data_IF_559245472089
#
_entry.id   IF_559245472089
#
_cell.length_a   1.000
_cell.length_b   1.000
_cell.length_c   1.000
_cell.angle_alpha   90.00
_cell.angle_beta   90.00
_cell.angle_gamma   90.00
#
_symmetry.space_group_name_H-M   'P 1'
#
loop_
_entity.id
_entity.type
_entity.pdbx_description
1 polymer ?
#
# COMPACT_ATOMS: atom_id res chain seq x y z
N UNK A 1 6.85 -13.14 19.34
CA UNK A 1 5.56 -12.14 18.76
C UNK A 1 5.32 -12.63 17.32
N UNK A 2 4.11 -12.85 16.78
CA UNK A 2 3.68 -12.76 15.68
C UNK A 2 4.16 -11.65 14.68
N UNK A 3 4.89 -12.15 13.66
CA UNK A 3 5.66 -11.13 12.65
C UNK A 3 4.08 -10.83 11.57
N UNK A 4 3.79 -10.01 11.92
CA UNK A 4 2.21 -9.29 11.33
C UNK A 4 2.57 -8.11 9.64
N UNK A 5 1.95 -8.94 9.09
CA UNK A 5 2.13 -7.68 7.80
C UNK A 5 0.93 -7.53 6.99
N UNK A 6 0.35 -6.23 7.36
CA UNK A 6 -0.83 -5.92 6.68
C UNK A 6 -0.75 -5.30 5.23
N UNK A 7 -1.60 -5.53 4.08
CA UNK A 7 -1.84 -5.15 2.68
C UNK A 7 -2.89 -4.63 2.74
N UNK A 8 -3.34 -3.46 2.82
CA UNK A 8 -4.14 -2.70 2.09
C UNK A 8 -4.13 -2.63 0.42
N UNK A 9 -5.06 -3.18 0.07
CA UNK A 9 -5.42 -3.27 -1.43
C UNK A 9 -4.50 -4.82 -1.89
N UNK A 10 -4.76 -6.13 -1.42
CA UNK A 10 -4.04 -7.43 -1.94
C UNK A 10 -3.98 -7.53 -3.51
N UNK A 11 -3.70 -6.09 -4.25
CA UNK A 11 -3.43 -7.21 -5.52
C UNK A 11 -1.98 -7.57 -5.97
N UNK A 12 -1.91 -7.57 -7.46
CA UNK A 12 -0.79 -8.39 -8.12
C UNK A 12 0.87 -8.18 -7.40
N UNK A 13 1.14 -6.82 -7.22
CA UNK A 13 2.31 -6.78 -6.46
C UNK A 13 2.57 -7.28 -4.97
N UNK A 14 1.24 -6.71 -4.31
CA UNK A 14 1.31 -7.82 -2.94
C UNK A 14 0.55 -9.07 -2.89
N UNK A 15 0.25 -9.93 -3.78
CA UNK A 15 0.30 -11.33 -4.32
C UNK A 15 0.90 -11.69 -4.24
N UNK A 16 2.50 -11.25 -5.48
CA UNK A 16 3.67 -11.83 -5.78
C UNK A 16 4.77 -11.80 -5.21
N UNK A 17 4.64 -10.93 -3.75
CA UNK A 17 5.70 -10.12 -2.52
C UNK A 17 4.97 -11.55 -1.65
N UNK A 18 3.82 -12.12 -0.90
CA UNK A 18 3.37 -13.37 0.17
C UNK A 18 3.85 -14.11 0.38
N UNK A 19 4.09 -15.23 -1.06
CA UNK A 19 5.17 -16.51 -0.70
C UNK A 19 6.70 -16.06 -0.06
N UNK A 20 7.48 -14.92 -0.66
CA UNK A 20 8.35 -14.15 0.09
C UNK A 20 8.17 -14.12 1.69
N UNK A 21 7.40 -13.50 2.28
CA UNK A 21 7.02 -12.80 3.47
C UNK A 21 6.90 -14.48 4.38
N UNK A 22 6.08 -14.73 3.38
CA UNK A 22 5.26 -16.61 4.59
C UNK A 22 6.82 -17.35 4.67
N UNK A 23 7.76 -17.44 3.56
CA UNK A 23 8.89 -17.81 3.90
C UNK A 23 10.00 -17.71 4.80
N UNK A 24 9.66 -16.07 5.52
CA UNK A 24 10.17 -15.36 6.28
C UNK A 24 9.34 -15.42 7.68
N UNK A 25 8.56 -16.07 8.11
CA UNK A 25 7.53 -16.17 8.66
C UNK A 25 7.00 -15.39 9.35
N UNK A 26 6.17 -14.29 7.80
CA UNK A 26 5.63 -13.09 8.50
C UNK A 26 4.00 -14.24 8.47
N UNK A 27 3.41 -13.58 8.88
CA UNK A 27 1.77 -13.94 8.58
C UNK A 27 1.35 -12.55 8.17
N UNK A 28 0.39 -13.08 7.05
CA UNK A 28 0.18 -11.63 5.80
C UNK A 28 -1.67 -12.02 5.36
N UNK A 29 -1.95 -10.35 6.21
CA UNK A 29 -3.35 -10.37 5.66
C UNK A 29 -3.37 -9.10 4.35
N UNK A 30 -4.55 -9.91 4.03
CA UNK A 30 -4.67 -8.84 2.77
C UNK A 30 -6.01 -8.60 2.06
N UNK A 31 -6.01 -7.11 2.28
CA UNK A 31 -7.51 -6.37 2.10
C UNK A 31 -8.24 -6.82 0.58
N UNK A 32 -9.20 -6.43 0.64
CA UNK A 32 -10.39 -6.51 -0.45
C UNK A 32 -11.55 -5.74 -0.20
N UNK A 33 -12.08 -5.13 -1.02
CA UNK A 33 -13.96 -4.66 -1.08
C UNK A 33 -14.91 -5.44 -1.32
N UNK A 34 -14.22 -6.59 -1.82
CA UNK A 34 -15.43 -8.02 -2.14
C UNK A 34 -15.13 -9.16 -1.62
N UNK A 35 -15.90 -10.18 -1.33
CA UNK A 35 -15.47 -11.48 -0.98
C UNK A 35 -15.33 -12.60 -1.86
N UNK A 36 -15.33 -12.09 -3.52
CA UNK A 36 -15.14 -12.35 -4.88
C UNK A 36 -13.86 -12.70 -4.96
N UNK A 37 -13.07 -11.82 -4.42
CA UNK A 37 -11.53 -11.53 -4.63
C UNK A 37 -10.50 -12.76 -3.51
N UNK A 38 -11.28 -13.38 -2.49
CA UNK A 38 -10.82 -13.83 -1.20
C UNK A 38 -9.93 -15.22 -1.51
N UNK A 39 -10.62 -16.09 -3.02
CA UNK A 39 -10.13 -17.00 -3.18
C UNK A 39 -8.38 -16.79 -4.00
N UNK A 40 -8.36 -15.40 -4.92
CA UNK A 40 -7.03 -15.02 -4.77
C UNK A 40 -6.18 -15.05 -3.97
N UNK A 41 -6.23 -14.24 -3.01
CA UNK A 41 -5.60 -13.35 -1.83
C UNK A 41 -5.34 -14.82 -1.43
N UNK A 42 -6.18 -15.95 -0.69
CA UNK A 42 -5.61 -17.33 -0.15
C UNK A 42 -4.88 -18.09 -1.21
N UNK A 43 -5.07 -18.12 -2.56
CA UNK A 43 -3.89 -18.71 -3.39
C UNK A 43 -2.83 -18.62 -3.30
N UNK A 44 -2.46 -16.95 -2.83
CA UNK A 44 -1.09 -16.10 -2.70
C UNK A 44 -0.47 -16.31 -0.95
N UNK A 45 -1.75 -17.30 -0.35
CA UNK A 45 -0.83 -17.60 0.99
C UNK A 45 -0.97 -16.73 1.89
N UNK A 46 -2.11 -15.40 1.92
CA UNK A 46 -2.61 -14.35 2.60
C UNK A 46 -3.71 -14.87 3.43
N UNK A 47 -4.07 -14.07 4.29
CA UNK A 47 -5.55 -14.22 4.39
C UNK A 47 -6.17 -13.24 4.29
N UNK A 48 -7.24 -12.92 3.86
CA UNK A 48 -8.15 -12.15 2.67
C UNK A 48 -9.18 -11.61 3.83
N UNK A 49 -9.08 -10.71 4.11
CA UNK A 49 -9.79 -9.22 5.12
C UNK A 49 -11.10 -8.25 4.08
N UNK A 50 -12.26 -8.39 4.53
CA UNK A 50 -13.02 -7.74 4.37
C UNK A 50 -12.82 -6.17 4.30
N UNK A 51 -12.43 -5.16 3.55
CA UNK A 51 -12.41 -3.53 3.66
C UNK A 51 -14.06 -3.36 4.51
N UNK A 52 -13.31 -2.09 5.70
CA UNK A 52 -14.13 -1.70 6.16
C UNK A 52 -14.86 -2.49 7.25
N UNK A 53 -14.62 -4.21 7.66
CA UNK A 53 -14.65 -4.94 8.71
C UNK A 53 -13.83 -4.20 10.53
N UNK A 54 -14.67 -4.63 11.34
CA UNK A 54 -13.89 -4.71 12.53
C UNK A 54 -12.74 -6.02 12.69
N UNK A 55 -12.85 -6.60 12.01
CA UNK A 55 -11.33 -7.71 12.18
C UNK A 55 -10.45 -7.25 11.13
N UNK A 56 -10.58 -6.42 10.01
CA UNK A 56 -9.60 -5.47 10.01
C UNK A 56 -8.77 -4.69 10.74
N UNK A 57 -9.44 -3.72 12.19
CA UNK A 57 -9.11 -3.07 13.00
C UNK A 57 -8.20 -3.92 13.78
N UNK A 58 -8.80 -5.06 13.66
CA UNK A 58 -8.26 -5.57 14.97
C UNK A 58 -7.01 -6.33 14.37
N UNK A 59 -6.57 -6.39 13.40
CA UNK A 59 -5.29 -6.87 12.64
C UNK A 59 -4.41 -5.33 11.95
N UNK A 60 -5.04 -4.12 12.13
CA UNK A 60 -3.90 -3.47 12.77
C UNK A 60 -3.68 -3.13 13.50
N UNK A 61 -3.89 -3.27 15.03
CA UNK A 61 -3.46 -3.29 16.38
C UNK A 61 -2.32 -4.70 16.26
N UNK A 62 -2.35 -5.16 15.84
CA UNK A 62 -1.15 -6.40 15.26
C UNK A 62 -0.51 -6.08 14.72
N UNK A 63 -0.42 -5.30 13.47
CA UNK A 63 0.60 -5.24 12.05
C UNK A 63 1.51 -4.59 12.89
N UNK A 64 2.68 -5.34 12.56
CA UNK A 64 4.18 -4.67 12.66
C UNK A 64 4.91 -4.16 11.31
N UNK A 65 4.00 -4.29 10.17
CA UNK A 65 4.50 -3.69 8.57
C UNK A 65 3.55 -3.51 7.96
N UNK A 66 2.64 -2.13 7.38
CA UNK A 66 1.69 -2.33 6.74
C UNK A 66 2.38 -1.50 5.01
N UNK A 67 1.60 -2.21 4.23
CA UNK A 67 1.52 -1.72 2.63
C UNK A 67 0.95 -1.60 1.92
N UNK A 68 0.32 0.17 1.31
CA UNK A 68 -0.42 0.29 0.81
C UNK A 68 -0.90 0.74 -0.97
N UNK A 69 -1.26 -0.28 -1.36
CA UNK A 69 -1.65 -0.57 -3.06
C UNK A 69 -2.71 0.07 -3.60
N UNK A 70 -3.53 0.76 -2.40
CA UNK A 70 -4.92 1.68 -2.71
C UNK A 70 -4.56 3.17 -3.83
N UNK A 71 -5.78 2.79 -4.58
CA UNK A 71 -5.33 3.74 -5.36
C UNK A 71 -6.25 5.15 -4.47
N UNK A 72 -5.63 6.68 -4.73
CA UNK A 72 -6.41 7.37 -4.37
C UNK A 72 -8.02 8.02 -5.16
N UNK A 73 -8.92 8.21 -4.15
CA UNK A 73 -10.08 8.50 -5.29
C UNK A 73 -10.16 10.07 -4.40
N UNK A 74 -10.68 11.01 -5.51
CA UNK A 74 -11.12 12.08 -5.61
C UNK A 74 -9.99 13.33 -4.20
N UNK A 75 -9.13 13.08 -4.79
CA UNK A 75 -7.79 13.67 -3.96
C UNK A 75 -8.01 12.93 -2.44
N UNK A 76 -8.61 12.19 -1.80
CA UNK A 76 -7.90 11.28 -0.72
C UNK A 76 -7.32 9.80 -0.91
N UNK A 77 -6.79 9.76 0.17
CA UNK A 77 -6.01 8.27 0.36
C UNK A 77 -7.36 7.76 1.50
N UNK A 78 -7.89 6.52 0.50
CA UNK A 78 -8.86 5.71 1.54
C UNK A 78 -8.08 5.06 2.63
N UNK A 79 -6.94 4.83 2.56
CA UNK A 79 -6.23 4.03 3.65
C UNK A 79 -6.29 5.00 4.86
N UNK A 80 -5.73 6.38 4.68
CA UNK A 80 -5.57 7.24 5.41
C UNK A 80 -7.31 7.78 5.94
N UNK A 81 -7.87 8.28 4.80
CA UNK A 81 -8.99 8.60 5.85
C UNK A 81 -9.84 7.37 6.31
N UNK A 82 -9.68 6.48 6.34
CA UNK A 82 -10.53 5.38 7.00
C UNK A 82 -10.03 5.32 8.30
N UNK A 83 -9.03 4.88 8.53
CA UNK A 83 -7.50 4.23 9.35
C UNK A 83 -6.62 4.52 9.66
N UNK A 84 -6.70 6.20 8.97
CA UNK A 84 -5.27 6.93 10.16
C UNK A 84 -5.47 7.02 11.27
N UNK A 85 -6.30 7.25 11.93
CA UNK A 85 -6.23 6.99 13.81
C UNK A 85 -6.13 5.80 14.23
N UNK A 86 -6.57 4.72 12.91
CA UNK A 86 -6.14 3.29 13.79
C UNK A 86 -4.46 3.76 13.66
N UNK A 87 -4.14 3.52 12.73
CA UNK A 87 -2.69 3.54 12.38
C UNK A 87 -1.73 4.36 13.94
N UNK A 88 -2.33 5.95 14.03
CA UNK A 88 -1.98 6.42 14.59
C UNK A 88 -1.61 6.06 16.00
N UNK A 89 -2.81 5.87 16.28
CA UNK A 89 -3.25 4.89 17.94
C UNK A 89 -2.27 3.86 18.07
N UNK A 90 -1.96 2.77 16.95
CA UNK A 90 -1.10 1.60 16.79
C UNK A 90 0.51 1.73 16.34
N UNK A 91 0.89 3.00 16.14
CA UNK A 91 1.95 3.06 15.56
C UNK A 91 3.39 3.06 16.25
N UNK A 92 3.49 2.63 17.36
CA UNK A 92 4.50 2.59 17.99
C UNK A 92 4.79 0.61 17.98
N UNK A 93 4.11 0.11 17.35
CA UNK A 93 3.91 -1.44 16.33
C UNK A 93 4.47 -1.15 15.45
N UNK A 94 4.07 -0.48 14.87
CA UNK A 94 4.24 -0.18 12.98
C UNK A 94 5.54 0.13 12.76
N UNK A 95 6.34 -0.63 12.65
CA UNK A 95 8.23 -0.43 11.99
C UNK A 95 8.32 -0.19 10.64
N UNK A 96 7.72 0.02 9.73
CA UNK A 96 7.60 0.00 8.20
C UNK A 96 6.20 0.22 7.59
N UNK A 97 5.55 1.68 6.98
CA UNK A 97 4.91 1.35 6.22
C UNK A 97 5.10 1.69 4.77
N UNK A 98 4.71 0.89 4.00
CA UNK A 98 5.36 1.22 2.25
C UNK A 98 3.99 1.74 1.59
N UNK A 99 4.41 2.97 0.81
CA UNK A 99 2.85 3.37 0.04
C UNK A 99 3.65 3.31 -1.55
N UNK A 100 2.34 2.11 -2.26
CA UNK A 100 2.68 1.73 -3.59
C UNK A 100 2.21 2.87 -4.63
N UNK A 101 3.39 4.15 -5.22
CA UNK A 101 2.99 5.17 -5.91
C UNK A 101 3.15 4.92 -7.61
N UNK A 102 3.32 5.31 -8.41
CA UNK A 102 3.93 5.34 -9.70
C UNK A 102 4.64 6.81 -9.88
N UNK A 103 5.43 6.94 -11.26
CA UNK A 103 6.36 7.34 -11.80
C UNK A 103 5.51 8.26 -12.25
N UNK A 104 4.27 8.11 -12.59
CA UNK A 104 3.13 9.10 -13.30
C UNK A 104 3.24 10.81 -12.44
N UNK A 105 3.78 10.37 -11.01
CA UNK A 105 4.16 11.71 -10.41
C UNK A 105 4.84 12.64 -10.90
N UNK A 106 5.86 12.15 -11.64
CA UNK A 106 7.01 13.18 -12.29
C UNK A 106 6.32 13.82 -13.64
N UNK A 107 5.42 13.87 -14.23
CA UNK A 107 4.62 14.35 -15.45
C UNK A 107 5.97 13.66 -16.38
N UNK A 108 5.60 14.43 -17.92
CA UNK A 108 6.40 14.86 -18.93
C UNK A 108 7.66 15.24 -18.99
N UNK A 109 8.87 14.24 -18.65
CA UNK A 109 10.01 14.88 -17.81
C UNK A 109 10.79 15.10 -19.72
N UNK A 110 10.25 14.48 -21.31
CA UNK A 110 10.82 14.81 -22.51
C UNK A 110 12.01 13.76 -22.35
N UNK A 111 12.30 12.59 -22.18
CA UNK A 111 12.88 11.37 -21.87
C UNK A 111 14.28 11.65 -20.66
N UNK A 112 14.17 13.17 -19.67
CA UNK A 112 15.03 13.02 -19.01
C UNK A 112 14.69 12.07 -17.67
N UNK A 113 16.50 12.05 -16.91
CA UNK A 113 16.20 10.58 -16.12
C UNK A 113 15.49 11.97 -14.68
N UNK A 114 15.00 11.24 -13.98
CA UNK A 114 14.62 11.58 -12.67
C UNK A 114 14.91 10.33 -11.37
N UNK A 115 14.88 11.22 -10.18
CA UNK A 115 15.54 10.77 -9.26
C UNK A 115 14.36 11.30 -7.94
N UNK A 116 14.49 10.18 -6.89
CA UNK A 116 13.20 10.60 -5.66
C UNK A 116 13.07 12.03 -5.11
N UNK A 117 14.10 13.21 -5.39
CA UNK A 117 14.57 14.42 -5.47
C UNK A 117 13.96 15.77 -6.45
N UNK A 118 13.61 14.66 -7.71
CA UNK A 118 13.36 15.24 -8.98
C UNK A 118 11.59 15.68 -8.39
N UNK A 119 11.61 17.03 -9.70
CA UNK A 119 10.35 17.77 -8.94
C UNK A 119 8.70 17.13 -9.15
N UNK A 120 8.58 16.93 -8.56
CA UNK A 120 6.74 15.99 -8.88
C UNK A 120 5.77 17.22 -9.71
N UNK A 121 5.45 16.84 -11.43
CA UNK A 121 5.12 17.43 -12.15
C UNK A 121 3.38 16.87 -13.29
N UNK A 122 2.74 16.09 -11.93
CA UNK A 122 2.07 15.23 -12.48
C UNK A 122 0.94 16.28 -13.56
N UNK A 123 0.86 15.53 -15.03
CA UNK A 123 0.05 16.19 -16.07
C UNK A 123 -1.22 15.60 -16.01
N UNK A 124 -1.77 14.67 -15.29
CA UNK A 124 -2.83 14.00 -14.84
C UNK A 124 -3.39 13.97 -13.43
N UNK A 125 -5.01 14.30 -13.90
CA UNK A 125 -5.67 14.04 -12.69
C UNK A 125 -4.90 12.79 -11.54
N UNK A 126 -4.99 11.81 -12.09
CA UNK A 126 -4.46 10.41 -11.35
C UNK A 126 -3.42 10.57 -11.29
N UNK A 127 -2.26 11.31 -11.50
CA UNK A 127 -0.57 11.79 -11.07
C UNK A 127 -0.99 12.79 -10.05
N UNK A 128 -1.87 13.67 -9.92
CA UNK A 128 -1.99 15.07 -9.03
C UNK A 128 -2.37 14.25 -7.47
N UNK A 129 -3.52 12.86 -8.09
CA UNK A 129 -4.24 12.98 -7.00
C UNK A 129 -3.38 11.63 -6.40
N UNK A 130 -1.95 10.90 -6.76
CA UNK A 130 -1.33 10.33 -6.15
C UNK A 130 -0.25 11.38 -5.52
N UNK A 131 0.65 12.15 -6.34
CA UNK A 131 1.45 13.40 -5.17
C UNK A 131 0.96 13.67 -3.93
N UNK A 132 -0.97 14.13 -3.97
CA UNK A 132 -1.65 13.88 -3.06
C UNK A 132 -1.51 13.28 -1.56
N UNK A 133 -1.35 11.72 -2.06
CA UNK A 133 -1.44 10.83 -1.48
C UNK A 133 0.02 10.51 -0.92
N UNK A 134 0.62 10.47 -1.60
CA UNK A 134 2.33 10.55 -1.18
C UNK A 134 2.31 11.58 0.08
N UNK A 135 1.81 12.95 0.05
CA UNK A 135 2.18 14.06 0.63
C UNK A 135 1.44 13.12 2.17
N UNK A 136 0.22 12.72 2.03
CA UNK A 136 -0.35 12.51 3.33
C UNK A 136 0.41 11.16 4.16
N UNK A 137 0.60 10.67 3.30
CA UNK A 137 1.73 9.26 3.83
C UNK A 137 2.97 9.74 4.25
N UNK A 138 3.85 10.59 3.81
CA UNK A 138 5.11 11.27 4.28
C UNK A 138 5.06 12.44 5.76
N UNK A 139 3.29 13.30 5.58
CA UNK A 139 3.30 13.69 6.81
C UNK A 139 2.71 13.37 7.97
N UNK A 140 2.23 12.26 7.64
CA UNK A 140 1.81 11.84 8.96
C UNK A 140 3.30 11.36 9.74
N UNK A 141 3.65 11.89 10.27
CA UNK A 141 5.48 11.84 10.89
C UNK A 141 5.02 10.51 12.67
N UNK A 142 4.12 10.10 12.68
CA UNK A 142 3.55 8.90 13.74
C UNK A 142 3.92 7.47 12.66
N UNK A 143 4.02 7.44 11.72
CA UNK A 143 4.74 6.28 10.77
C UNK A 143 5.83 6.09 9.71
N UNK A 144 6.50 5.41 10.46
CA UNK A 144 8.25 5.50 9.14
C UNK A 144 7.12 4.98 7.73
N UNK A 145 6.87 5.99 7.61
CA UNK A 145 6.75 5.66 5.96
C UNK A 145 7.79 5.89 4.54
N UNK A 146 7.86 4.98 3.68
CA UNK A 146 8.06 4.89 2.37
C UNK A 146 7.09 5.09 1.47
N UNK A 147 7.69 5.95 -0.01
CA UNK A 147 7.30 6.09 -1.24
C UNK A 147 7.78 5.03 -2.19
N UNK A 148 6.98 4.35 -2.65
CA UNK A 148 7.74 3.58 -4.19
C UNK A 148 7.18 3.78 -5.30
N UNK A 149 8.06 4.73 -6.27
CA UNK A 149 7.25 5.40 -7.29
C UNK A 149 7.46 4.27 -8.08
N UNK A 150 6.61 3.56 -8.91
CA UNK A 150 6.64 2.34 -9.71
C UNK A 150 6.53 2.45 -11.00
N UNK A 151 7.30 2.14 -11.68
CA UNK A 151 7.46 1.96 -13.22
C UNK A 151 6.56 1.47 -13.63
N UNK A 152 6.41 0.51 -15.14
CA UNK A 152 5.62 -0.33 -15.33
C UNK A 152 5.82 -1.90 -14.88
N UNK A 153 4.55 -1.97 -14.65
CA UNK A 153 4.50 -3.69 -13.66
C UNK A 153 4.05 -4.74 -14.69
N UNK A 154 5.54 -5.53 -14.74
CA UNK A 154 4.83 -6.53 -15.36
C UNK A 154 5.37 -7.97 -14.79
N UNK A 155 5.31 -9.52 -15.02
CA UNK A 155 5.52 -10.23 -14.61
C UNK A 155 4.25 -11.47 -14.98
N UNK A 156 4.42 -12.82 -14.52
CA UNK A 156 3.60 -13.71 -15.01
C UNK A 156 2.05 -13.38 -14.95
N UNK A 157 1.25 -13.92 -16.52
CA UNK A 157 -0.15 -13.07 -16.66
C UNK A 157 -0.44 -11.53 -16.59
N UNK A 158 1.01 -10.94 -16.57
CA UNK A 158 0.86 -9.30 -17.07
C UNK A 158 1.75 -9.04 -18.09
N UNK A 159 1.68 -8.45 -18.71
CA UNK A 159 2.60 -8.19 -19.85
C UNK A 159 2.17 -6.87 -20.04
#
# INVERSE_FOLDING_TARGET
MDLTFLSFGHGYTAQALTPHLNDKGWKVFGTSRSRDNFSDIEKSGAIPILWGSEELRSVIKEAALVLSSVAPKNDNDPVIQMYGEDLKENSSQIKWAGYLSTIGVYGDTKGEWVNENSPLKPSTNRGIARVNAEKKWLKNNFLPSHIFRLGGIYGPNRG
#
